data_IF_697074993754
#
_entry.id   IF_697074993754
#
_cell.length_a   1.000
_cell.length_b   1.000
_cell.length_c   1.000
_cell.angle_alpha   90.00
_cell.angle_beta   90.00
_cell.angle_gamma   90.00
#
_symmetry.space_group_name_H-M   'P 1'
#
loop_
_entity.id
_entity.type
_entity.pdbx_description
1 polymer ?
#
# COMPACT_ATOMS: atom_id res chain seq x y z
N UNK A 1 9.74 0.01 -29.51
CA UNK A 1 10.78 -0.29 -28.82
C UNK A 1 10.67 0.75 -27.78
N UNK A 2 10.03 0.47 -26.50
CA UNK A 2 9.11 1.62 -26.03
C UNK A 2 9.56 1.20 -24.55
N UNK A 3 10.40 0.00 -23.86
CA UNK A 3 10.50 -0.50 -22.55
C UNK A 3 11.42 -0.05 -21.44
N UNK A 4 11.89 0.85 -21.93
CA UNK A 4 12.69 1.55 -20.96
C UNK A 4 12.53 2.85 -20.39
N UNK A 5 11.17 3.81 -21.06
CA UNK A 5 10.83 4.57 -20.11
C UNK A 5 9.79 4.98 -19.18
N UNK A 6 9.42 3.27 -19.27
CA UNK A 6 8.18 3.63 -18.06
C UNK A 6 8.73 3.09 -16.56
N UNK A 7 9.70 2.34 -16.58
CA UNK A 7 10.69 1.66 -15.00
C UNK A 7 11.31 3.07 -14.81
N UNK A 8 11.78 3.76 -15.46
CA UNK A 8 12.52 5.01 -14.98
C UNK A 8 11.60 6.25 -14.52
N UNK A 9 10.08 6.16 -14.87
CA UNK A 9 9.04 7.09 -13.99
C UNK A 9 8.45 6.57 -13.08
N UNK A 10 8.40 5.01 -12.75
CA UNK A 10 7.83 4.63 -11.60
C UNK A 10 9.16 4.67 -10.42
N UNK A 11 10.26 4.83 -10.96
CA UNK A 11 11.37 4.23 -9.90
C UNK A 11 11.54 6.01 -9.86
N UNK A 12 11.49 6.83 -10.21
CA UNK A 12 11.15 8.60 -9.76
C UNK A 12 10.18 8.76 -9.35
N UNK A 13 9.17 8.52 -9.47
CA UNK A 13 7.70 8.07 -8.43
C UNK A 13 8.07 7.94 -6.89
N UNK A 14 8.24 6.63 -6.57
CA UNK A 14 9.03 6.10 -5.87
C UNK A 14 9.99 7.00 -4.94
N UNK A 15 11.11 7.25 -5.87
CA UNK A 15 12.14 8.12 -5.40
C UNK A 15 11.23 9.58 -4.33
N UNK A 16 10.32 10.35 -5.35
CA UNK A 16 9.68 11.75 -4.87
C UNK A 16 8.84 10.87 -3.92
N UNK A 17 8.04 10.54 -3.90
CA UNK A 17 7.15 9.73 -2.41
C UNK A 17 8.13 9.50 -1.14
N UNK A 18 9.27 8.42 -1.64
CA UNK A 18 10.10 8.44 -0.35
C UNK A 18 10.54 9.80 0.21
N UNK A 19 10.92 10.63 -0.96
CA UNK A 19 11.25 11.53 -0.33
C UNK A 19 10.50 12.46 0.44
N UNK A 20 9.00 12.61 -0.08
CA UNK A 20 8.16 13.08 0.74
C UNK A 20 7.58 12.67 2.12
N UNK A 21 7.53 11.04 1.94
CA UNK A 21 7.35 10.69 2.93
C UNK A 21 8.50 11.03 4.00
N UNK A 22 9.97 10.99 3.99
CA UNK A 22 10.67 12.04 4.60
C UNK A 22 10.76 12.75 5.37
N UNK A 23 10.00 13.91 4.66
CA UNK A 23 9.30 14.80 5.18
C UNK A 23 8.70 15.05 6.28
N UNK A 24 7.58 14.11 5.82
CA UNK A 24 6.11 14.49 6.84
C UNK A 24 7.21 13.56 7.80
N UNK A 25 7.51 12.37 7.71
CA UNK A 25 7.97 11.82 9.21
C UNK A 25 8.89 12.60 10.29
N UNK A 26 9.41 13.52 9.62
CA UNK A 26 10.10 14.65 10.42
C UNK A 26 9.48 15.40 10.58
N UNK A 27 8.51 15.85 10.40
CA UNK A 27 7.65 16.96 10.71
C UNK A 27 7.66 18.05 9.89
N UNK A 28 8.60 18.15 9.02
CA UNK A 28 9.16 19.07 7.89
C UNK A 28 8.30 19.44 7.08
N UNK A 29 7.31 18.81 7.16
CA UNK A 29 6.09 18.60 6.07
C UNK A 29 4.89 17.94 6.76
N UNK A 30 3.56 18.89 6.48
CA UNK A 30 2.16 18.05 6.74
C UNK A 30 1.72 17.42 5.60
N UNK A 31 0.94 16.34 6.29
CA UNK A 31 0.37 15.29 5.65
C UNK A 31 -0.42 15.86 4.27
N UNK A 32 -1.37 17.05 4.73
CA UNK A 32 -2.29 17.76 4.08
C UNK A 32 -1.55 18.37 2.46
N UNK A 33 0.11 19.11 2.92
CA UNK A 33 0.95 19.51 1.97
C UNK A 33 1.41 18.67 1.77
N UNK A 34 1.44 16.88 1.94
CA UNK A 34 2.26 16.30 1.02
C UNK A 34 1.19 15.80 0.08
N UNK A 35 -0.10 15.60 0.27
CA UNK A 35 -1.15 15.35 -0.86
C UNK A 35 -1.55 16.36 -2.19
N UNK A 36 -1.14 17.82 -1.29
CA UNK A 36 -1.26 18.97 -2.49
C UNK A 36 -0.42 18.64 -3.51
N UNK A 37 1.25 18.38 -2.77
CA UNK A 37 1.89 18.41 -3.74
C UNK A 37 2.04 16.77 -4.46
N UNK A 38 1.84 15.59 -4.15
CA UNK A 38 0.86 14.88 -5.05
C UNK A 38 0.55 15.08 -6.17
N UNK A 39 -0.94 15.92 -5.56
CA UNK A 39 -2.29 16.20 -6.82
C UNK A 39 -1.45 17.02 -8.07
N UNK A 40 -0.53 18.18 -7.50
CA UNK A 40 0.10 18.78 -8.23
C UNK A 40 1.45 17.94 -9.25
N UNK A 41 2.11 16.87 -8.96
CA UNK A 41 2.72 16.02 -9.46
C UNK A 41 1.73 15.52 -10.73
N UNK A 42 0.84 15.39 -10.86
CA UNK A 42 0.07 14.73 -11.90
C UNK A 42 0.00 13.16 -11.32
N UNK A 43 0.18 12.71 -9.87
CA UNK A 43 -0.26 11.27 -9.71
C UNK A 43 -1.03 10.92 -9.27
N UNK A 44 -1.54 11.86 -8.82
CA UNK A 44 -3.35 11.14 -9.08
C UNK A 44 -4.29 11.35 -9.96
N UNK A 45 -4.75 10.28 -10.57
CA UNK A 45 -5.88 10.62 -11.44
C UNK A 45 -7.04 10.54 -11.13
N UNK A 46 -7.93 11.01 -11.46
CA UNK A 46 -9.50 10.85 -11.76
C UNK A 46 -9.75 9.43 -11.40
N UNK A 47 -10.48 9.32 -10.26
CA UNK A 47 -10.65 7.93 -9.49
C UNK A 47 -11.84 6.84 -10.50
N UNK A 48 -11.41 6.97 -12.18
CA UNK A 48 -12.39 6.34 -12.86
C UNK A 48 -11.42 6.03 -13.88
N UNK A 49 -11.62 4.66 -14.55
CA UNK A 49 -10.88 4.17 -15.48
C UNK A 49 -8.87 3.72 -15.43
N UNK A 50 -8.59 4.54 -16.44
CA UNK A 50 -6.94 4.66 -16.30
C UNK A 50 -6.22 5.75 -14.96
N UNK A 51 -7.49 6.38 -14.71
CA UNK A 51 -7.35 7.23 -13.81
C UNK A 51 -7.01 6.41 -12.25
N UNK A 52 -8.03 5.59 -12.23
CA UNK A 52 -8.10 4.96 -11.06
C UNK A 52 -6.68 3.78 -10.96
N UNK A 53 -6.32 3.67 -11.33
CA UNK A 53 -5.28 2.96 -11.90
C UNK A 53 -4.06 3.35 -11.28
N UNK A 54 -3.87 4.75 -11.75
CA UNK A 54 -2.53 5.14 -11.47
C UNK A 54 -2.72 5.75 -10.30
N UNK A 55 -3.65 6.17 -9.44
CA UNK A 55 -3.92 6.35 -7.91
C UNK A 55 -4.14 5.39 -6.99
N UNK A 56 -4.25 4.30 -7.71
CA UNK A 56 -4.15 2.95 -7.10
C UNK A 56 -2.89 2.52 -6.73
N UNK A 57 -1.88 2.40 -8.02
CA UNK A 57 -0.22 2.39 -7.97
C UNK A 57 0.50 3.63 -7.06
N UNK A 58 0.17 4.63 -7.17
CA UNK A 58 0.29 5.91 -6.49
C UNK A 58 -0.23 5.69 -4.29
N UNK A 59 -0.99 5.00 -4.24
CA UNK A 59 -2.03 4.99 -2.99
C UNK A 59 -0.71 3.67 -2.49
N UNK A 60 -0.55 2.54 -3.32
CA UNK A 60 0.15 1.17 -2.86
C UNK A 60 1.45 2.05 -2.32
N UNK A 61 2.23 2.51 -3.65
CA UNK A 61 3.61 2.84 -3.39
C UNK A 61 3.98 3.93 -2.27
N UNK A 62 2.70 5.31 -2.28
CA UNK A 62 2.91 5.87 -0.34
C UNK A 62 3.14 4.50 0.50
N UNK A 63 1.92 3.95 0.20
CA UNK A 63 1.41 3.43 1.88
C UNK A 63 2.43 2.26 1.95
N UNK A 64 3.16 1.99 1.32
CA UNK A 64 4.85 1.19 1.39
C UNK A 64 6.10 2.06 2.35
N UNK A 65 6.28 3.37 2.32
CA UNK A 65 6.78 4.28 2.32
C UNK A 65 6.38 5.30 3.58
N UNK A 66 5.41 5.67 3.48
CA UNK A 66 4.14 6.47 4.46
C UNK A 66 2.93 6.11 4.53
N UNK A 67 2.45 4.81 5.17
CA UNK A 67 1.22 4.51 5.49
C UNK A 67 0.30 5.71 5.50
N UNK A 68 0.60 7.29 6.45
CA UNK A 68 -0.45 8.09 7.39
C UNK A 68 -0.72 8.64 5.85
N UNK A 69 0.28 9.68 5.29
CA UNK A 69 0.44 10.17 3.78
C UNK A 69 -0.40 9.38 2.99
N UNK A 70 -0.20 7.96 2.14
CA UNK A 70 -0.83 7.35 1.56
C UNK A 70 -2.79 7.28 2.02
N UNK A 71 -2.73 7.28 3.67
CA UNK A 71 -4.33 7.04 4.00
C UNK A 71 -4.91 8.74 3.37
N UNK A 72 -4.19 9.93 3.96
CA UNK A 72 -4.23 11.27 3.88
C UNK A 72 -4.92 11.26 1.93
N UNK A 73 -3.93 11.10 1.25
CA UNK A 73 -4.51 10.61 -0.03
C UNK A 73 -5.80 10.11 -0.71
N UNK A 74 -5.74 9.05 0.19
CA UNK A 74 -6.84 7.79 -0.38
C UNK A 74 -8.03 8.82 0.08
N UNK A 75 -8.27 9.43 1.59
CA UNK A 75 -9.61 10.39 1.96
C UNK A 75 -9.47 11.27 1.18
N UNK A 76 -8.48 12.07 0.51
CA UNK A 76 -8.58 13.08 -0.56
C UNK A 76 -9.38 13.41 -1.71
N UNK A 77 -8.93 12.52 -2.48
CA UNK A 77 -9.84 11.49 -3.70
C UNK A 77 -10.97 11.27 -3.94
N UNK A 78 -11.60 11.64 -2.42
CA UNK A 78 -13.24 11.15 -2.03
C UNK A 78 -13.74 10.13 -3.05
N UNK A 79 -13.32 8.79 -3.22
CA UNK A 79 -13.64 8.34 -4.51
C UNK A 79 -15.12 7.00 -3.39
N UNK A 80 -16.10 6.40 -4.03
CA UNK A 80 -17.18 5.97 -3.76
C UNK A 80 -17.38 4.00 -4.10
N UNK A 81 -17.95 3.60 -3.44
CA UNK A 81 -18.47 2.23 -4.36
C UNK A 81 -16.98 1.58 -4.88
N UNK A 82 -16.87 0.79 -5.64
CA UNK A 82 -16.15 -0.10 -6.29
C UNK A 82 -14.59 0.60 -6.21
N UNK A 83 -14.66 2.34 -6.59
CA UNK A 83 -13.20 2.81 -6.59
C UNK A 83 -12.83 2.86 -5.33
N UNK A 84 -13.88 3.09 -4.09
CA UNK A 84 -12.97 3.26 -2.62
C UNK A 84 -12.04 1.89 -2.37
N UNK A 85 -12.96 1.07 -2.67
CA UNK A 85 -12.50 -0.39 -2.38
C UNK A 85 -11.26 -0.77 -2.90
N UNK A 86 -10.90 -0.37 -4.17
CA UNK A 86 -9.54 -0.39 -4.85
C UNK A 86 -8.50 0.06 -4.83
N UNK A 87 -8.84 1.30 -4.02
CA UNK A 87 -7.80 2.40 -3.36
C UNK A 87 -7.47 1.99 -1.99
N UNK A 88 -8.53 1.17 -1.72
CA UNK A 88 -7.96 0.48 -0.13
C UNK A 88 -7.34 -0.56 -0.39
N UNK A 89 -8.17 -1.39 -1.14
CA UNK A 89 -7.17 -2.59 -1.22
C UNK A 89 -5.37 -2.34 -1.83
N UNK A 90 -5.46 -1.63 -2.71
CA UNK A 90 -4.02 -1.15 -2.64
C UNK A 90 -3.23 -0.13 -1.70
N UNK A 91 -4.25 0.13 -0.78
CA UNK A 91 -3.71 0.63 0.26
C UNK A 91 -2.84 -0.49 1.19
N UNK A 92 -3.82 -1.19 1.47
CA UNK A 92 -3.41 -2.70 2.17
C UNK A 92 -1.95 -3.36 1.44
N UNK A 93 -2.29 -3.18 0.34
CA UNK A 93 -0.98 -4.43 -0.52
C UNK A 93 0.84 -3.46 -0.79
N UNK A 94 0.27 -2.13 -0.09
CA UNK A 94 1.37 -0.76 -0.24
C UNK A 94 1.78 -1.48 1.77
N UNK A 95 0.80 -1.59 2.58
CA UNK A 95 1.31 -1.69 3.69
C UNK A 95 1.94 -3.58 4.33
N UNK A 96 1.24 -4.38 3.21
CA UNK A 96 2.06 -5.62 3.38
C UNK A 96 3.67 -5.72 2.92
N UNK A 97 3.33 -4.70 1.79
CA UNK A 97 5.20 -4.88 1.18
C UNK A 97 6.33 -4.45 1.78
N UNK A 98 5.87 -3.13 2.65
CA UNK A 98 6.17 -2.54 3.30
C UNK A 98 7.26 -3.65 4.62
N UNK A 99 5.89 -3.94 5.52
CA UNK A 99 6.02 -5.21 6.42
C UNK A 99 6.51 -6.01 6.32
N UNK A 100 6.87 -6.74 5.37
CA UNK A 100 7.39 -7.99 4.79
C UNK A 100 8.62 -7.46 4.63
N UNK A 101 8.94 -6.45 3.67
CA UNK A 101 10.23 -6.11 3.41
C UNK A 101 11.02 -5.59 4.63
N UNK A 102 10.40 -5.09 5.89
CA UNK A 102 10.80 -5.15 6.86
C UNK A 102 11.29 -6.33 7.92
N UNK A 103 10.50 -7.20 7.78
CA UNK A 103 10.66 -8.41 8.28
C UNK A 103 12.27 -9.56 7.79
N UNK A 104 11.84 -9.28 6.43
CA UNK A 104 12.65 -10.05 5.42
C UNK A 104 14.48 -9.80 5.97
N UNK A 105 14.21 -8.21 6.10
CA UNK A 105 16.10 -7.38 5.81
C UNK A 105 16.07 -8.14 7.55
N UNK A 106 15.22 -8.12 8.35
CA UNK A 106 15.87 -8.35 9.90
C UNK A 106 15.98 -10.08 9.71
N UNK A 107 15.63 -10.83 9.50
CA UNK A 107 15.99 -12.63 8.82
C UNK A 107 16.95 -12.65 8.23
N UNK A 108 17.27 -12.03 7.28
CA UNK A 108 18.47 -12.51 6.29
C UNK A 108 19.39 -12.17 7.05
N UNK A 109 19.75 -10.81 8.05
CA UNK A 109 20.92 -10.72 8.68
C UNK A 109 21.31 -11.37 9.70
N UNK A 110 20.14 -12.76 9.94
CA UNK A 110 20.55 -13.60 10.90
C UNK A 110 19.88 -13.43 12.52
N UNK A 111 19.52 -12.35 12.47
CA UNK A 111 19.01 -11.87 13.69
C UNK A 111 18.10 -13.07 14.26
N UNK A 112 17.07 -13.55 13.53
CA UNK A 112 15.26 -13.81 13.67
C UNK A 112 15.45 -15.61 12.99
N UNK A 113 16.74 -16.01 12.36
CA UNK A 113 16.31 -16.98 11.64
C UNK A 113 15.38 -18.12 12.10
N UNK A 114 15.17 -18.22 12.75
CA UNK A 114 13.76 -19.31 12.97
C UNK A 114 12.42 -18.74 13.02
N UNK A 115 12.24 -17.47 12.06
CA UNK A 115 11.12 -17.23 11.62
C UNK A 115 10.84 -17.00 10.02
N UNK A 116 11.88 -17.74 9.27
CA UNK A 116 12.11 -17.59 7.90
C UNK A 116 11.06 -18.36 7.07
N UNK A 117 10.74 -19.61 7.99
CA UNK A 117 9.53 -20.35 7.48
C UNK A 117 8.30 -19.47 7.03
N UNK A 118 7.67 -19.15 8.53
CA UNK A 118 6.59 -17.71 8.99
C UNK A 118 6.70 -17.00 7.75
N UNK A 119 7.93 -15.94 7.33
CA UNK A 119 8.16 -14.82 6.25
C UNK A 119 8.44 -15.38 5.24
N UNK A 120 8.35 -16.82 4.57
CA UNK A 120 8.16 -17.43 3.62
C UNK A 120 6.70 -17.61 2.75
N UNK A 121 6.14 -18.10 3.90
CA UNK A 121 4.87 -18.79 3.98
C UNK A 121 4.15 -16.75 3.83
N UNK A 122 4.12 -15.52 4.50
CA UNK A 122 3.44 -15.23 4.22
C UNK A 122 3.83 -14.44 2.80
N UNK A 123 5.08 -14.09 2.90
CA UNK A 123 5.23 -14.18 1.14
C UNK A 123 4.70 -14.92 0.21
N UNK A 124 4.40 -15.82 -0.16
CA UNK A 124 3.74 -16.74 -0.66
C UNK A 124 2.06 -16.47 -0.82
N UNK A 125 1.79 -16.61 0.58
CA UNK A 125 -0.06 -15.43 0.57
C UNK A 125 0.12 -14.05 0.33
N UNK A 126 0.94 -13.38 0.25
CA UNK A 126 0.95 -12.16 -0.48
C UNK A 126 1.04 -11.83 -1.83
N UNK A 127 2.18 -13.14 -2.15
CA UNK A 127 1.91 -12.79 -3.74
C UNK A 127 0.72 -13.90 -4.52
N UNK A 128 0.01 -14.24 -3.72
CA UNK A 128 -1.27 -15.08 -4.34
C UNK A 128 -2.31 -14.11 -4.21
N UNK A 129 -2.10 -12.81 -3.30
CA UNK A 129 -3.26 -12.18 -3.21
C UNK A 129 -2.84 -11.19 -4.24
N UNK A 130 -1.72 -10.67 -4.53
CA UNK A 130 -1.50 -9.54 -5.78
C UNK A 130 -1.86 -9.93 -6.56
N UNK A 131 -1.34 -11.35 -7.21
CA UNK A 131 -2.00 -11.98 -8.22
C UNK A 131 -3.30 -12.07 -8.30
N UNK A 132 -4.23 -12.43 -7.43
CA UNK A 132 -5.38 -12.40 -7.40
C UNK A 132 -6.46 -10.55 -8.06
N UNK A 133 -5.57 -9.83 -7.36
CA UNK A 133 -6.18 -8.20 -7.74
C UNK A 133 -5.47 -7.77 -8.91
N UNK A 134 -4.36 -8.02 -9.65
CA UNK A 134 -4.10 -8.03 -10.34
C UNK A 134 -5.01 -8.62 -11.79
N UNK A 135 -5.46 -10.23 -11.49
CA UNK A 135 -6.51 -10.88 -12.21
C UNK A 135 -7.77 -9.63 -12.38
N UNK A 136 -8.01 -10.22 -11.06
CA UNK A 136 -9.22 -8.99 -10.89
C UNK A 136 -9.50 -7.91 -11.40
N UNK A 137 -8.47 -7.44 -11.22
CA UNK A 137 -8.33 -5.55 -11.85
C UNK A 137 -8.27 -5.49 -13.73
N UNK A 138 -7.41 -6.91 -14.12
CA UNK A 138 -7.11 -6.85 -15.67
C UNK A 138 -8.94 -7.57 -16.17
N UNK A 139 -9.48 -8.40 -15.43
CA UNK A 139 -10.56 -8.97 -15.91
C UNK A 139 -12.29 -8.08 -15.79
N UNK A 140 -12.19 -7.08 -15.51
CA UNK A 140 -13.44 -6.34 -15.34
C UNK A 140 -14.81 -6.96 -15.76
N UNK A 141 -15.42 -8.00 -16.58
CA UNK A 141 -15.93 -8.73 -16.70
C UNK A 141 -16.42 -9.64 -16.07
N UNK A 142 -15.39 -10.24 -15.41
CA UNK A 142 -15.27 -11.67 -14.57
C UNK A 142 -15.45 -11.52 -13.22
N UNK A 143 -14.57 -10.17 -12.68
CA UNK A 143 -14.39 -10.19 -11.01
C UNK A 143 -15.91 -9.91 -10.59
N UNK A 144 -16.19 -10.66 -9.65
CA UNK A 144 -17.71 -10.27 -8.64
C UNK A 144 -17.20 -8.78 -7.57
N UNK A 145 -18.12 -8.40 -6.75
CA UNK A 145 -17.91 -7.91 -6.20
C UNK A 145 -17.52 -8.56 -4.75
N UNK A 146 -18.78 -9.06 -4.54
CA UNK A 146 -17.76 -10.54 -4.02
C UNK A 146 -16.60 -10.95 -3.56
N UNK A 147 -15.95 -10.99 -5.48
CA UNK A 147 -14.42 -11.39 -4.94
C UNK A 147 -13.55 -9.90 -4.26
N UNK A 148 -13.66 -8.76 -4.59
CA UNK A 148 -13.17 -7.48 -4.60
C UNK A 148 -13.18 -7.61 -2.47
N UNK A 149 -14.39 -8.15 -1.93
CA UNK A 149 -14.73 -7.75 -0.37
C UNK A 149 -13.81 -9.23 0.28
N UNK A 150 -13.74 -10.20 -0.56
CA UNK A 150 -12.29 -11.45 0.23
C UNK A 150 -11.18 -10.77 -0.43
N UNK A 151 -11.04 -10.46 -1.18
CA UNK A 151 -9.32 -9.91 -1.81
C UNK A 151 -9.24 -8.88 -0.70
N UNK A 152 -9.91 -7.81 -0.10
CA UNK A 152 -9.73 -6.91 0.83
C UNK A 152 -9.56 -7.36 2.25
N UNK A 153 -10.64 -8.66 2.63
CA UNK A 153 -10.77 -9.20 3.70
C UNK A 153 -9.15 -9.63 3.75
N UNK A 154 -8.63 -10.34 3.19
CA UNK A 154 -7.15 -11.05 3.17
C UNK A 154 -6.08 -10.56 3.14
N UNK A 155 -6.32 -8.89 2.25
CA UNK A 155 -5.35 -7.69 2.46
C UNK A 155 -5.36 -6.93 3.83
N UNK A 156 -6.75 -6.93 4.48
CA UNK A 156 -6.54 -6.69 5.72
C UNK A 156 -5.71 -7.53 6.68
N UNK A 157 -5.89 -8.60 6.75
CA UNK A 157 -5.68 -9.64 7.59
C UNK A 157 -3.80 -10.01 7.49
N UNK A 158 -3.52 -9.79 6.37
CA UNK A 158 -1.91 -9.75 5.94
C UNK A 158 -1.15 -9.04 6.30
N UNK A 159 -1.91 -7.37 6.11
CA UNK A 159 -0.99 -6.32 6.41
C UNK A 159 -0.74 -6.04 7.71
N UNK A 160 -1.96 -6.66 8.83
CA UNK A 160 -1.85 -6.54 10.11
C UNK A 160 -0.76 -7.64 10.46
N UNK A 161 -0.49 -9.03 10.07
CA UNK A 161 0.34 -9.83 10.74
C UNK A 161 1.86 -9.58 9.66
N UNK A 162 2.27 -8.62 8.66
CA UNK A 162 3.35 -8.42 8.07
C UNK A 162 3.94 -7.39 8.81
N UNK A 163 2.66 -6.55 9.90
CA UNK A 163 3.08 -5.22 10.24
C UNK A 163 3.08 -5.54 11.99
N UNK A 164 2.44 -6.70 12.92
CA UNK A 164 2.77 -7.18 13.69
C UNK A 164 4.29 -7.80 13.34
N UNK A 165 4.25 -9.19 12.87
CA UNK A 165 5.86 -9.72 12.58
C UNK A 165 7.05 -9.01 12.49
N UNK A 166 6.90 -7.82 11.68
CA UNK A 166 7.86 -6.48 11.17
C UNK A 166 8.26 -6.39 12.81
N UNK A 167 7.39 -5.94 13.96
CA UNK A 167 7.17 -5.18 14.80
C UNK A 167 8.14 -6.18 16.12
N UNK A 168 7.26 -7.41 15.86
CA UNK A 168 8.15 -8.47 16.36
C UNK A 168 9.73 -8.95 16.52
N UNK A 169 9.83 -8.96 15.36
CA UNK A 169 11.14 -9.01 14.83
C UNK A 169 12.32 -7.66 15.08
N UNK A 170 11.62 -6.73 15.52
CA UNK A 170 12.76 -5.09 15.89
C UNK A 170 12.48 -4.76 14.82
N UNK A 171 11.84 -4.47 14.16
CA UNK A 171 11.52 -3.69 12.99
C UNK A 171 11.96 -2.31 13.30
N UNK A 172 11.65 -1.23 12.23
CA UNK A 172 12.28 -0.25 12.14
C UNK A 172 10.41 0.45 12.74
N UNK A 173 10.86 1.88 13.16
CA UNK A 173 9.63 2.80 12.64
C UNK A 173 8.15 2.41 12.42
N UNK A 174 8.77 2.27 10.60
CA UNK A 174 8.31 2.15 9.78
C UNK A 174 7.31 0.84 10.12
N UNK A 175 7.65 0.04 10.93
CA UNK A 175 6.85 -1.28 11.37
C UNK A 175 5.98 -0.83 12.00
N UNK A 176 5.98 0.04 12.80
CA UNK A 176 5.20 0.48 13.88
C UNK A 176 4.20 1.52 13.20
N UNK A 177 4.72 2.24 12.45
CA UNK A 177 3.60 3.71 12.03
C UNK A 177 2.94 2.31 11.08
N UNK A 178 3.04 1.04 10.47
CA UNK A 178 2.18 0.44 9.66
C UNK A 178 1.45 -0.13 10.69
N UNK A 179 1.29 -0.83 11.29
CA UNK A 179 0.57 -1.61 11.91
C UNK A 179 -0.37 -0.48 13.14
N UNK A 180 0.47 0.74 13.21
CA UNK A 180 -1.19 1.29 14.02
C UNK A 180 -1.96 1.90 12.86
N UNK A 181 -1.86 2.03 11.58
CA UNK A 181 -2.37 2.48 10.07
C UNK A 181 -3.57 1.46 10.24
N UNK A 182 -3.20 -0.04 10.72
CA UNK A 182 -4.19 -0.75 10.43
C UNK A 182 -4.95 -0.98 11.70
N UNK A 183 -4.50 -0.81 12.81
CA UNK A 183 -5.31 -0.88 13.69
C UNK A 183 -5.63 0.37 14.57
N UNK A 184 -5.69 1.80 13.84
CA UNK A 184 -6.64 2.48 13.74
C UNK A 184 -8.31 2.40 13.21
N UNK A 185 -9.50 2.59 13.40
CA UNK A 185 -11.04 2.71 12.88
C UNK A 185 -10.65 2.90 11.91
N UNK A 186 -10.32 2.35 10.90
CA UNK A 186 -10.26 2.55 9.39
C UNK A 186 -11.76 2.23 8.66
N UNK A 187 -12.58 3.27 9.74
CA UNK A 187 -13.99 3.08 9.62
C UNK A 187 -13.96 4.00 8.22
N UNK A 188 -14.57 3.25 7.24
CA UNK A 188 -15.18 3.30 5.92
C UNK A 188 -16.66 3.62 6.79
N UNK A 189 -16.99 5.32 6.36
CA UNK A 189 -18.24 5.65 6.65
C UNK A 189 -18.82 5.11 5.28
N UNK A 190 -19.95 4.37 5.31
CA UNK A 190 -20.95 3.89 4.58
C UNK A 190 -21.44 4.99 5.03
N UNK A 191 -21.44 6.51 3.93
CA UNK A 191 -22.13 7.44 4.27
C UNK A 191 -22.64 7.29 2.83
N UNK A 192 -23.91 7.25 2.17
CA UNK A 192 -24.31 7.44 0.71
C UNK A 192 -25.03 6.33 1.02
#
# INVERSE_FOLDING_TARGET
MAIIFSHTVDDLLRARVAQMASAVDCGAMAPDEAVDQIAAAGLLGRPVGAGLQRSADTVAALAEECPTTAYAVLRSLGAEGIAADVLELSWYAGLIRGGLADAETVVDRGTHERYRVEVDELRAESYSLLGGWQRWACNTMAGSISELWVLLGAARLLARRAGELAVELDGRPAARRRLAAVSAPVSFALAG
#
